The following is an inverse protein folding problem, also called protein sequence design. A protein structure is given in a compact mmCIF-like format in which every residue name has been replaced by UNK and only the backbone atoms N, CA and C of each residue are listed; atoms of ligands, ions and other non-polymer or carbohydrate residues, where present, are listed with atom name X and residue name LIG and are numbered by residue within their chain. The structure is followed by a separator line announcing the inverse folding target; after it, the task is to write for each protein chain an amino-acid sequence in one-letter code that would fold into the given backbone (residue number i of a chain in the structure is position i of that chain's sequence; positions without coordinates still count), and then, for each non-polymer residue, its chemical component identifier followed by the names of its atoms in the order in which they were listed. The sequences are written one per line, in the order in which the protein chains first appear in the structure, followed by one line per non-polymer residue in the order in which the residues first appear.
data_IF_290029288964
#
_entry.id   IF_290029288964
#
_cell.length_a   1.000
_cell.length_b   1.000
_cell.length_c   1.000
_cell.angle_alpha   90.00
_cell.angle_beta   90.00
_cell.angle_gamma   90.00
#
_symmetry.space_group_name_H-M   'P 1'
#
loop_
_entity.id
_entity.type
_entity.pdbx_description
1 polymer ?
#
# COMPACT_ATOMS: atom_id res chain seq x y z
N UNK A 1 25.81 -55.50 -51.85
CA UNK A 1 24.99 -54.82 -51.54
C UNK A 1 24.07 -55.46 -49.78
N UNK A 2 24.69 -54.93 -48.89
CA UNK A 2 24.14 -53.76 -48.24
C UNK A 2 22.85 -53.44 -47.91
N UNK A 3 22.89 -53.80 -46.31
CA UNK A 3 21.37 -53.21 -45.52
C UNK A 3 21.86 -53.00 -44.31
N UNK A 4 21.42 -51.77 -44.36
CA UNK A 4 21.97 -50.77 -42.97
C UNK A 4 21.12 -51.43 -41.52
N UNK A 5 21.68 -51.70 -40.59
CA UNK A 5 21.11 -51.91 -39.30
C UNK A 5 21.62 -50.26 -38.21
N UNK A 6 20.76 -49.74 -38.19
CA UNK A 6 20.35 -48.35 -37.56
C UNK A 6 20.32 -48.24 -36.58
N UNK A 7 21.48 -48.03 -35.51
CA UNK A 7 21.68 -47.84 -33.93
C UNK A 7 20.64 -46.94 -33.76
N UNK A 8 19.53 -46.98 -32.79
CA UNK A 8 18.83 -45.94 -31.79
C UNK A 8 19.52 -46.43 -30.35
N UNK A 9 19.94 -44.82 -30.37
CA UNK A 9 20.40 -44.52 -29.06
C UNK A 9 19.20 -44.47 -28.42
N UNK A 10 18.89 -44.75 -27.22
CA UNK A 10 17.97 -44.50 -26.37
C UNK A 10 18.52 -43.60 -25.49
N UNK A 11 18.22 -42.11 -25.95
CA UNK A 11 18.29 -40.99 -24.73
C UNK A 11 17.76 -41.46 -23.75
N UNK A 12 18.65 -41.11 -22.19
CA UNK A 12 18.37 -41.70 -21.11
C UNK A 12 17.00 -39.80 -20.31
N UNK A 13 16.31 -40.25 -20.63
CA UNK A 13 15.44 -38.56 -19.83
C UNK A 13 15.70 -38.95 -18.76
N UNK A 14 16.51 -37.89 -17.55
CA UNK A 14 15.77 -37.70 -16.56
C UNK A 14 14.65 -37.87 -15.39
N UNK A 15 14.18 -38.45 -15.43
CA UNK A 15 12.68 -38.63 -14.64
C UNK A 15 13.59 -38.19 -13.30
N UNK A 16 13.02 -36.76 -12.83
CA UNK A 16 12.96 -36.00 -12.06
C UNK A 16 12.46 -36.80 -10.83
N UNK A 17 13.04 -37.79 -10.35
CA UNK A 17 12.84 -38.31 -9.06
C UNK A 17 12.08 -37.33 -8.02
N UNK A 18 11.49 -37.21 -7.97
CA UNK A 18 10.36 -36.79 -6.59
C UNK A 18 10.83 -37.45 -5.23
N UNK A 19 11.87 -37.22 -4.44
CA UNK A 19 12.15 -37.71 -3.07
C UNK A 19 11.11 -38.11 -2.67
N UNK A 20 10.19 -38.94 -2.15
CA UNK A 20 9.01 -39.52 -1.32
C UNK A 20 9.62 -38.87 -0.25
N UNK A 21 8.41 -38.01 0.37
CA UNK A 21 8.87 -37.19 1.70
C UNK A 21 8.20 -38.58 2.85
N UNK A 22 8.92 -38.69 3.62
CA UNK A 22 8.23 -39.58 4.62
C UNK A 22 7.86 -39.08 5.99
N UNK A 23 6.77 -39.89 6.85
CA UNK A 23 6.32 -39.61 7.93
C UNK A 23 7.17 -39.10 8.96
N UNK A 24 8.26 -40.00 8.66
CA UNK A 24 9.25 -39.85 10.05
C UNK A 24 10.33 -38.52 9.95
N UNK A 25 10.43 -38.20 8.74
CA UNK A 25 11.12 -36.80 8.07
C UNK A 25 10.18 -35.32 9.12
N UNK A 26 8.95 -35.47 8.75
CA UNK A 26 7.68 -34.32 9.06
C UNK A 26 7.94 -34.48 10.79
N UNK A 27 7.50 -35.52 11.17
CA UNK A 27 7.65 -35.43 12.74
C UNK A 27 9.34 -35.07 12.82
N UNK A 28 10.48 -35.62 12.90
CA UNK A 28 11.42 -34.89 13.01
C UNK A 28 11.86 -33.65 13.11
N UNK A 29 11.60 -33.29 11.76
CA UNK A 29 11.45 -31.57 11.70
C UNK A 29 10.89 -30.86 12.74
N UNK A 30 9.68 -31.56 12.71
CA UNK A 30 8.79 -30.70 13.93
C UNK A 30 9.46 -30.63 15.54
N UNK A 31 9.58 -31.97 15.76
CA UNK A 31 10.50 -31.46 16.83
C UNK A 31 11.75 -31.21 16.95
N UNK A 32 12.53 -31.07 16.05
CA UNK A 32 13.37 -30.00 16.20
C UNK A 32 13.37 -28.50 16.37
N UNK A 33 11.77 -28.43 16.03
CA UNK A 33 11.71 -27.22 16.31
C UNK A 33 11.15 -26.75 18.07
N UNK A 34 11.94 -25.57 18.72
CA UNK A 34 11.65 -25.76 20.22
C UNK A 34 10.29 -24.93 20.22
N UNK A 35 9.73 -23.98 19.15
CA UNK A 35 8.73 -23.34 19.44
C UNK A 35 7.44 -24.00 19.28
N UNK A 36 7.38 -25.36 19.05
CA UNK A 36 5.95 -25.98 18.47
C UNK A 36 5.34 -26.48 20.44
N UNK A 37 4.24 -26.35 20.06
CA UNK A 37 3.33 -26.44 21.32
C UNK A 37 2.41 -27.69 21.13
N UNK A 38 3.30 -29.05 21.76
CA UNK A 38 2.50 -30.35 21.46
C UNK A 38 1.80 -30.93 22.68
N UNK A 39 1.51 -30.38 23.81
CA UNK A 39 0.14 -30.17 24.98
C UNK A 39 0.28 -28.92 25.75
N UNK A 40 -0.70 -28.46 26.40
CA UNK A 40 -1.22 -27.60 28.25
C UNK A 40 -0.35 -28.42 29.33
N UNK A 41 0.92 -28.13 29.21
CA UNK A 41 1.70 -28.06 30.50
C UNK A 41 1.46 -27.29 31.87
N UNK A 42 1.23 -27.30 32.78
CA UNK A 42 0.75 -26.43 33.99
C UNK A 42 2.92 -26.41 34.20
N UNK A 43 2.63 -25.34 34.98
CA UNK A 43 3.70 -24.78 35.53
C UNK A 43 4.79 -25.30 36.15
N UNK A 44 4.52 -26.60 37.04
CA UNK A 44 5.05 -27.44 37.88
C UNK A 44 5.67 -29.38 36.87
N UNK A 45 4.80 -28.86 35.65
CA UNK A 45 4.73 -30.41 34.88
C UNK A 45 6.60 -30.44 34.22
N UNK A 46 6.94 -32.00 33.96
CA UNK A 46 8.45 -32.10 33.90
C UNK A 46 8.32 -31.49 31.77
N UNK A 47 9.14 -31.07 31.38
CA UNK A 47 9.53 -31.05 30.47
C UNK A 47 9.48 -32.42 29.28
N UNK A 48 8.68 -32.28 28.01
CA UNK A 48 8.44 -33.26 27.45
C UNK A 48 9.68 -34.11 26.79
N UNK A 49 9.39 -35.23 27.12
CA UNK A 49 11.05 -35.89 26.19
C UNK A 49 10.50 -36.22 24.78
N UNK A 50 11.45 -35.77 23.91
CA UNK A 50 11.42 -36.34 22.66
C UNK A 50 10.71 -37.18 21.89
N UNK A 51 10.89 -38.68 22.71
CA UNK A 51 10.10 -40.25 22.19
C UNK A 51 8.61 -39.70 22.54
N UNK A 52 8.28 -38.83 24.13
CA UNK A 52 7.02 -38.53 23.84
C UNK A 52 6.25 -37.17 23.07
N UNK A 53 7.36 -36.73 22.86
CA UNK A 53 6.42 -35.30 21.63
C UNK A 53 6.31 -36.25 20.26
N UNK A 54 7.04 -37.11 19.65
CA UNK A 54 7.22 -38.01 18.44
C UNK A 54 5.93 -38.82 18.79
N UNK A 55 5.82 -39.48 20.24
CA UNK A 55 4.14 -39.97 20.11
C UNK A 55 2.93 -39.26 19.66
N UNK A 56 2.99 -38.03 20.39
CA UNK A 56 1.91 -36.76 20.51
C UNK A 56 1.72 -37.05 18.54
N UNK A 57 2.66 -36.26 18.16
CA UNK A 57 2.71 -36.28 16.46
C UNK A 57 2.10 -37.28 15.78
N UNK A 58 2.40 -38.44 16.13
CA UNK A 58 1.89 -39.83 15.32
C UNK A 58 0.67 -39.83 15.63
N UNK A 59 0.22 -39.82 17.28
CA UNK A 59 -1.32 -40.20 17.47
C UNK A 59 -2.00 -39.12 16.29
N UNK A 60 -1.77 -37.92 16.56
CA UNK A 60 -2.38 -36.46 16.41
C UNK A 60 -2.72 -36.74 14.75
N UNK A 61 -1.62 -37.56 13.47
CA UNK A 61 -1.14 -37.41 12.50
C UNK A 61 -2.12 -38.38 11.53
N UNK A 62 -2.04 -39.52 13.01
CA UNK A 62 -3.08 -40.76 12.27
C UNK A 62 -4.15 -40.68 12.75
N UNK A 63 -4.42 -39.89 13.53
CA UNK A 63 -6.47 -39.72 13.79
C UNK A 63 -6.45 -38.64 12.67
N UNK A 64 -6.17 -37.76 12.54
CA UNK A 64 -6.53 -37.01 11.31
C UNK A 64 -5.53 -35.81 10.61
N UNK A 65 -5.20 -36.02 9.35
CA UNK A 65 -4.52 -34.57 9.01
C UNK A 65 -4.66 -33.36 8.27
N UNK A 66 -6.10 -33.11 8.65
CA UNK A 66 -6.47 -32.03 8.56
C UNK A 66 -6.15 -31.06 10.39
N UNK A 67 -6.42 -32.47 11.26
CA UNK A 67 -5.95 -31.32 12.58
C UNK A 67 -4.81 -31.51 12.85
N UNK A 68 -3.87 -32.36 11.71
CA UNK A 68 -2.00 -31.66 12.59
C UNK A 68 -1.79 -30.67 11.47
N UNK A 69 -2.97 -30.58 10.08
CA UNK A 69 -1.96 -29.59 9.92
C UNK A 69 -2.36 -28.44 10.28
N UNK A 70 -3.69 -28.07 10.86
CA UNK A 70 -4.08 -27.11 12.01
C UNK A 70 -3.72 -26.38 13.14
N UNK A 71 -3.33 -27.53 13.51
CA UNK A 71 -2.07 -27.35 14.66
C UNK A 71 -0.38 -26.80 14.65
N UNK A 72 0.03 -27.94 13.40
CA UNK A 72 1.20 -28.10 13.86
C UNK A 72 1.65 -27.45 12.16
N UNK A 73 0.89 -27.79 11.48
CA UNK A 73 0.92 -26.83 9.72
C UNK A 73 2.11 -25.57 9.62
N UNK A 74 1.87 -24.82 10.55
CA UNK A 74 3.19 -23.24 10.31
C UNK A 74 4.42 -23.80 10.50
N UNK A 75 4.93 -24.99 11.39
CA UNK A 75 5.98 -25.50 11.56
C UNK A 75 6.12 -26.32 10.84
N UNK A 76 5.92 -26.82 9.74
CA UNK A 76 6.32 -27.61 8.92
C UNK A 76 6.99 -26.67 7.32
N UNK A 77 7.87 -27.63 6.65
CA UNK A 77 8.50 -26.92 5.55
C UNK A 77 7.65 -27.72 4.42
N UNK A 78 7.82 -26.57 3.11
CA UNK A 78 6.94 -26.43 2.10
C UNK A 78 7.29 -27.70 1.22
N UNK A 79 8.43 -28.48 1.62
CA UNK A 79 8.97 -29.91 1.00
C UNK A 79 8.19 -30.90 1.59
N UNK A 80 7.46 -30.92 2.93
CA UNK A 80 7.31 -31.59 3.83
C UNK A 80 5.93 -31.38 3.70
N UNK A 81 5.03 -30.62 3.42
CA UNK A 81 4.25 -30.43 3.20
C UNK A 81 3.39 -31.20 1.93
N UNK A 82 4.49 -31.71 0.68
CA UNK A 82 3.92 -32.78 -0.37
C UNK A 82 3.46 -33.88 0.24
N UNK A 83 4.02 -34.77 1.40
CA UNK A 83 3.34 -35.77 2.31
C UNK A 83 1.64 -35.57 2.06
N UNK A 84 1.14 -34.94 2.19
CA UNK A 84 -0.19 -34.86 2.05
C UNK A 84 -0.73 -34.24 1.10
N UNK A 85 -0.05 -34.22 -0.40
CA UNK A 85 -0.27 -33.93 -1.62
C UNK A 85 -0.20 -35.15 -2.39
N UNK A 86 1.11 -36.55 -1.99
CA UNK A 86 0.93 -37.38 -2.13
C UNK A 86 0.03 -38.18 -2.89
N UNK A 87 0.18 -39.45 -3.56
CA UNK A 87 -1.25 -40.39 -4.45
C UNK A 87 -1.47 -41.02 -3.20
N UNK A 88 -0.56 -41.81 -2.41
CA UNK A 88 -1.01 -42.70 -1.77
C UNK A 88 -1.96 -42.09 -0.81
N UNK A 89 -2.24 -40.85 -0.04
CA UNK A 89 -2.67 -39.93 1.04
C UNK A 89 -3.80 -39.92 0.48
N UNK A 90 -3.85 -39.04 -0.48
CA UNK A 90 -4.80 -38.65 -1.26
C UNK A 90 -6.04 -39.33 -1.73
N UNK A 91 -5.77 -40.74 -2.04
CA UNK A 91 -6.72 -41.68 -2.57
C UNK A 91 -7.30 -42.40 -1.04
N UNK A 92 -6.86 -42.02 -0.42
CA UNK A 92 -7.45 -42.55 1.71
C UNK A 92 -8.87 -41.70 2.32
N UNK A 93 -8.30 -40.15 1.66
CA UNK A 93 -9.12 -39.58 2.15
C UNK A 93 -10.51 -39.16 1.62
N UNK A 94 -11.95 -39.06 2.60
CA UNK A 94 -13.10 -38.60 2.01
C UNK A 94 -12.95 -37.24 0.83
N UNK A 95 -13.79 -37.11 0.46
CA UNK A 95 -13.93 -35.80 -0.35
C UNK A 95 -13.97 -34.94 0.82
N UNK A 96 -14.72 -34.76 2.04
CA UNK A 96 -14.99 -33.83 2.78
C UNK A 96 -13.16 -33.27 3.31
N UNK A 97 -12.67 -34.83 3.58
CA UNK A 97 -11.30 -34.40 4.37
C UNK A 97 -10.60 -34.07 2.88
N UNK A 98 -10.13 -34.04 1.75
CA UNK A 98 -9.49 -33.73 0.64
C UNK A 98 -10.14 -32.39 0.74
N UNK A 99 -10.63 -31.91 0.74
CA UNK A 99 -11.16 -30.34 0.93
C UNK A 99 -10.80 -29.69 1.86
N UNK A 100 -10.65 -30.33 2.96
CA UNK A 100 -10.19 -29.84 4.80
C UNK A 100 -8.63 -29.66 4.42
N UNK A 101 -7.89 -30.78 3.80
CA UNK A 101 -6.64 -30.62 3.81
C UNK A 101 -6.25 -29.51 2.80
N UNK A 102 -6.37 -29.71 1.90
CA UNK A 102 -6.08 -28.38 0.30
C UNK A 102 -6.18 -27.31 1.28
N UNK A 103 -7.90 -26.78 1.87
CA UNK A 103 -7.58 -25.52 2.38
C UNK A 103 -6.31 -25.14 3.17
N UNK A 104 -6.09 -25.95 4.59
CA UNK A 104 -5.11 -25.64 5.60
C UNK A 104 -4.13 -25.67 4.47
N UNK A 105 -3.55 -27.02 3.73
CA UNK A 105 -2.13 -26.61 2.40
C UNK A 105 -2.21 -25.00 1.56
N UNK A 106 -3.13 -24.65 1.43
CA UNK A 106 -3.29 -22.73 0.51
C UNK A 106 -3.08 -22.23 1.79
N UNK A 107 -3.79 -22.49 2.56
CA UNK A 107 -3.66 -21.34 4.08
C UNK A 107 -2.07 -21.35 4.41
N UNK A 108 -1.20 -22.42 4.59
CA UNK A 108 -0.29 -22.12 5.13
C UNK A 108 0.80 -21.58 4.26
N UNK A 109 -0.02 -21.99 2.83
CA UNK A 109 1.49 -21.51 2.08
C UNK A 109 0.75 -19.81 1.60
N UNK A 110 -0.17 -19.69 1.95
CA UNK A 110 -0.75 -18.07 1.79
C UNK A 110 0.32 -17.20 2.77
N UNK A 111 -0.02 -17.70 4.34
CA UNK A 111 0.39 -16.97 5.37
C UNK A 111 1.90 -16.85 5.11
N UNK A 112 2.65 -17.74 4.51
CA UNK A 112 4.34 -18.13 4.89
C UNK A 112 4.39 -17.18 3.29
N UNK A 113 4.44 -16.63 1.99
CA UNK A 113 4.43 -15.83 1.35
C UNK A 113 3.80 -14.44 1.57
N UNK A 114 4.10 -14.20 3.19
CA UNK A 114 3.64 -12.84 3.51
C UNK A 114 1.90 -12.25 3.43
N UNK A 115 0.82 -13.64 3.03
CA UNK A 115 -0.31 -13.68 3.22
C UNK A 115 -0.58 -13.32 4.81
N UNK A 116 0.20 -13.04 5.72
CA UNK A 116 -0.04 -12.50 7.23
C UNK A 116 -0.05 -11.10 6.77
N UNK A 117 0.79 -9.97 6.32
CA UNK A 117 1.15 -9.24 6.16
C UNK A 117 0.18 -8.59 5.44
N UNK A 118 -0.50 -9.23 3.88
CA UNK A 118 -2.31 -9.23 3.11
C UNK A 118 -3.35 -9.18 4.41
N UNK A 119 -3.24 -10.08 4.91
CA UNK A 119 -4.38 -9.93 6.11
C UNK A 119 -4.68 -8.91 6.90
N UNK A 120 -3.22 -8.40 7.36
CA UNK A 120 -3.18 -7.43 8.41
C UNK A 120 -3.28 -5.94 7.55
N UNK A 121 -3.45 -6.41 6.43
CA UNK A 121 -3.24 -4.69 5.75
C UNK A 121 -4.83 -4.60 5.30
N UNK A 122 -5.46 -5.64 5.14
CA UNK A 122 -6.81 -5.53 4.88
C UNK A 122 -7.76 -5.58 6.00
N UNK A 123 -7.45 -6.12 7.35
CA UNK A 123 -8.08 -6.02 8.46
C UNK A 123 -7.53 -4.55 8.96
N UNK A 124 -6.78 -4.03 8.74
CA UNK A 124 -6.30 -2.11 9.06
C UNK A 124 -7.19 -1.47 8.01
N UNK A 125 -7.37 -2.11 6.99
CA UNK A 125 -8.20 -1.06 5.87
C UNK A 125 -9.61 -1.05 6.07
N UNK A 126 -10.42 -2.28 6.72
CA UNK A 126 -11.37 -2.73 7.40
C UNK A 126 -11.74 -1.79 8.57
N UNK A 127 -10.90 -1.80 9.83
CA UNK A 127 -10.80 -0.46 10.74
C UNK A 127 -10.72 0.73 10.32
N UNK A 128 -9.92 0.64 9.48
CA UNK A 128 -9.65 2.52 8.33
C UNK A 128 -11.12 2.98 7.94
N UNK A 129 -11.83 2.13 7.11
CA UNK A 129 -13.22 2.22 7.00
C UNK A 129 -14.44 2.58 7.86
N UNK A 130 -14.69 1.45 8.76
CA UNK A 130 -15.40 2.05 10.01
C UNK A 130 -15.12 3.06 10.98
N UNK A 131 -13.60 3.50 11.33
CA UNK A 131 -13.65 4.82 11.72
C UNK A 131 -13.50 5.99 11.26
N UNK A 132 -13.57 5.92 9.84
CA UNK A 132 -13.94 7.22 9.02
C UNK A 132 -15.61 7.14 9.11
N UNK A 133 -16.06 6.24 9.06
CA UNK A 133 -17.60 6.22 8.80
C UNK A 133 -18.42 7.01 9.90
N UNK A 134 -17.56 6.37 11.30
CA UNK A 134 -17.91 6.41 12.91
C UNK A 134 -17.35 7.99 12.89
N UNK A 135 -16.46 8.70 12.38
CA UNK A 135 -16.17 9.91 12.30
C UNK A 135 -15.49 10.41 13.70
N UNK A 136 -14.64 9.31 14.29
CA UNK A 136 -14.32 9.69 15.41
C UNK A 136 -12.42 9.92 15.43
N UNK A 137 -11.78 9.21 14.71
CA UNK A 137 -10.42 8.88 14.45
C UNK A 137 -9.87 9.73 13.09
N UNK A 138 -10.25 9.71 12.07
CA UNK A 138 -10.04 10.36 11.06
C UNK A 138 -10.39 11.51 11.12
N UNK A 139 -10.60 12.51 11.81
CA UNK A 139 -11.59 13.38 11.66
C UNK A 139 -10.43 14.62 11.43
N UNK A 140 -10.02 15.66 10.43
CA UNK A 140 -9.42 16.49 10.25
C UNK A 140 -8.46 17.57 11.49
N UNK A 141 -8.92 17.27 12.25
CA UNK A 141 -8.67 18.09 13.99
C UNK A 141 -7.69 16.58 14.56
N UNK A 142 -7.99 15.39 14.50
CA UNK A 142 -7.29 14.49 15.41
C UNK A 142 -6.23 14.19 14.23
N UNK A 143 -6.30 14.05 13.19
CA UNK A 143 -5.16 14.01 12.47
C UNK A 143 -4.38 14.73 12.54
N UNK A 144 -4.40 16.60 12.56
CA UNK A 144 -3.59 17.66 12.67
C UNK A 144 -3.02 17.78 13.95
N UNK A 145 -4.07 17.13 14.89
CA UNK A 145 -3.17 16.54 16.65
C UNK A 145 -2.11 16.01 15.91
N UNK A 146 -1.99 14.67 15.64
CA UNK A 146 -0.66 13.79 15.24
C UNK A 146 0.44 13.91 14.70
N UNK A 147 -0.07 14.81 13.49
CA UNK A 147 0.93 15.15 12.58
C UNK A 147 0.78 16.55 12.72
N UNK A 148 1.42 17.71 13.28
CA UNK A 148 1.34 19.38 13.38
C UNK A 148 2.04 19.49 11.81
N UNK A 149 3.40 19.30 11.51
CA UNK A 149 3.98 19.53 10.56
C UNK A 149 3.55 19.75 9.46
N UNK A 150 3.04 17.91 8.90
CA UNK A 150 2.30 17.60 7.93
C UNK A 150 1.32 18.38 7.43
N UNK A 151 0.57 18.39 8.28
CA UNK A 151 -0.64 19.39 7.93
C UNK A 151 -0.55 20.62 8.01
N UNK A 152 0.55 21.38 8.69
CA UNK A 152 0.90 22.55 8.21
C UNK A 152 1.74 22.74 6.72
N UNK A 153 2.23 21.68 6.27
CA UNK A 153 2.93 22.05 4.96
C UNK A 153 1.94 21.74 3.56
N UNK A 154 0.59 20.76 3.92
CA UNK A 154 0.20 20.15 2.78
C UNK A 154 -1.49 21.16 3.22
N UNK A 155 -1.79 21.86 4.08
CA UNK A 155 -3.15 22.19 4.63
C UNK A 155 -2.88 23.62 4.41
N UNK A 156 -2.32 23.98 6.26
CA UNK A 156 -2.16 24.62 7.40
C UNK A 156 -1.32 25.94 6.68
N UNK A 157 -0.63 25.94 5.18
CA UNK A 157 -0.04 27.13 5.36
C UNK A 157 -0.80 27.58 4.07
N UNK A 158 -1.79 26.96 3.60
CA UNK A 158 -2.68 27.61 2.45
C UNK A 158 -3.79 28.39 2.99
N UNK A 159 -4.44 28.14 3.90
CA UNK A 159 -5.47 28.29 4.94
C UNK A 159 -5.15 29.91 5.26
N UNK A 160 -6.43 30.78 5.27
CA UNK A 160 -6.06 32.10 5.92
C UNK A 160 -6.67 31.73 7.30
N UNK A 161 -6.05 33.11 7.95
CA UNK A 161 -6.56 32.78 9.86
C UNK A 161 -7.77 33.01 10.33
N UNK A 162 -8.49 33.48 8.68
CA UNK A 162 -10.11 33.52 8.99
C UNK A 162 -10.75 31.93 9.05
N UNK A 163 -10.62 31.25 7.85
CA UNK A 163 -10.76 30.11 7.49
C UNK A 163 -10.06 28.89 8.79
N UNK A 164 -9.07 29.35 9.25
CA UNK A 164 -8.87 28.35 10.64
C UNK A 164 -9.34 28.68 11.52
N UNK A 165 -10.19 29.95 12.47
CA UNK A 165 -10.55 30.21 12.62
C UNK A 165 -12.63 29.62 12.87
N UNK A 166 -12.69 29.62 11.61
CA UNK A 166 -14.11 29.05 11.17
C UNK A 166 -13.85 27.38 11.44
N UNK A 167 -12.30 26.96 11.18
CA UNK A 167 -12.39 25.35 11.20
C UNK A 167 -12.28 25.05 12.59
N UNK A 168 -11.66 25.37 13.79
CA UNK A 168 -11.61 25.66 15.31
C UNK A 168 -13.19 25.86 15.77
N UNK A 169 -13.96 26.50 15.55
CA UNK A 169 -15.23 26.67 15.64
C UNK A 169 -16.15 25.83 15.72
N UNK A 170 -15.67 24.97 14.75
CA UNK A 170 -16.90 23.66 14.02
C UNK A 170 -16.66 22.86 14.97
N UNK A 171 -15.41 22.16 15.73
CA UNK A 171 -14.64 21.80 16.84
C UNK A 171 -15.27 22.10 18.14
N UNK A 172 -16.32 21.19 19.14
CA UNK A 172 -17.40 21.11 19.64
C UNK A 172 -16.07 21.31 20.71
N UNK A 173 -16.48 22.78 21.36
CA UNK A 173 -15.45 22.89 22.85
C UNK A 173 -16.74 22.61 24.21
N UNK A 174 -16.19 22.11 24.74
CA UNK A 174 -16.50 21.17 25.99
C UNK A 174 -17.59 22.40 26.97
N UNK A 175 -18.48 22.73 27.31
CA UNK A 175 -18.96 23.49 28.49
C UNK A 175 -18.16 23.56 29.59
N UNK A 176 -17.23 23.11 30.03
CA UNK A 176 -16.65 22.90 31.36
C UNK A 176 -15.23 23.46 31.41
N UNK A 177 -15.00 24.40 32.33
CA UNK A 177 -13.94 25.34 32.26
C UNK A 177 -12.53 24.25 32.40
N UNK A 178 -12.50 22.98 32.78
CA UNK A 178 -11.56 22.15 33.09
C UNK A 178 -11.43 21.33 31.26
N UNK A 179 -12.43 21.35 30.90
CA UNK A 179 -12.34 21.02 29.46
C UNK A 179 -11.79 21.91 28.37
N UNK A 180 -11.93 23.13 28.33
CA UNK A 180 -11.55 24.20 27.69
C UNK A 180 -10.14 24.88 28.15
N UNK A 181 -9.91 24.34 29.51
CA UNK A 181 -8.37 24.35 30.22
C UNK A 181 -7.49 23.08 29.39
N UNK A 182 -8.41 21.93 28.96
CA UNK A 182 -7.48 20.82 28.59
C UNK A 182 -7.23 21.20 27.01
N UNK A 183 -8.64 21.40 26.34
CA UNK A 183 -7.93 21.82 24.54
C UNK A 183 -7.50 23.25 24.66
N UNK A 184 -7.14 23.80 25.27
CA UNK A 184 -6.12 24.98 25.36
C UNK A 184 -4.45 24.34 25.55
N UNK A 185 -4.43 23.28 26.69
CA UNK A 185 -3.29 22.75 26.59
C UNK A 185 -2.71 21.86 25.83
N UNK A 186 -3.80 21.17 25.18
CA UNK A 186 -3.63 19.96 23.75
C UNK A 186 -3.22 20.75 22.86
N UNK A 187 -3.77 22.16 22.64
CA UNK A 187 -3.51 23.27 21.27
C UNK A 187 -1.60 23.49 21.55
N UNK A 188 -1.79 24.13 22.76
CA UNK A 188 -0.50 24.82 23.49
C UNK A 188 0.50 23.48 23.06
N UNK A 189 0.35 21.87 23.37
CA UNK A 189 1.41 20.69 22.91
C UNK A 189 1.34 20.64 21.67
N UNK A 190 0.30 20.60 20.74
CA UNK A 190 0.54 20.75 19.15
C UNK A 190 1.43 21.63 18.32
N UNK A 191 1.25 22.93 18.93
CA UNK A 191 1.72 24.20 18.42
C UNK A 191 3.18 23.92 18.80
N UNK A 192 3.80 23.28 19.81
CA UNK A 192 4.90 23.47 20.59
C UNK A 192 5.59 22.00 20.03
N UNK A 193 4.76 20.81 19.34
CA UNK A 193 5.49 19.89 18.77
C UNK A 193 5.78 20.37 17.26
N UNK A 194 4.88 21.12 16.51
CA UNK A 194 5.43 21.96 14.96
C UNK A 194 6.46 22.88 15.55
N UNK A 195 6.63 23.36 16.15
CA UNK A 195 7.80 24.70 16.57
C UNK A 195 9.03 23.64 16.13
N UNK A 196 8.99 22.73 17.21
CA UNK A 196 10.23 21.52 17.47
C UNK A 196 10.41 20.86 16.13
N UNK A 197 9.37 20.13 15.40
CA UNK A 197 9.37 19.65 14.01
C UNK A 197 9.85 20.75 13.26
N UNK A 198 9.40 21.36 13.04
CA UNK A 198 9.48 22.74 12.24
C UNK A 198 11.57 23.18 12.18
N UNK A 199 11.79 23.21 13.75
CA UNK A 199 13.16 23.51 13.77
C UNK A 199 14.38 22.59 13.61
N UNK A 200 13.40 21.45 13.62
CA UNK A 200 14.85 19.77 12.93
C UNK A 200 14.82 19.86 11.76
N UNK A 201 13.57 20.62 10.40
CA UNK A 201 13.91 20.20 9.34
C UNK A 201 14.41 21.28 8.60
N UNK A 202 14.77 22.27 9.43
CA UNK A 202 15.78 23.63 9.34
C UNK A 202 17.11 23.16 9.45
N UNK A 203 17.04 23.00 10.48
CA UNK A 203 18.52 21.95 10.85
C UNK A 203 19.22 21.18 9.96
N UNK A 204 18.42 20.16 9.22
CA UNK A 204 18.71 19.02 8.10
C UNK A 204 18.80 19.61 7.08
N UNK A 205 18.44 20.71 6.65
CA UNK A 205 18.65 21.14 4.98
C UNK A 205 19.74 21.37 5.27
N UNK A 206 20.60 20.45 4.46
CA UNK A 206 22.29 21.02 3.90
C UNK A 206 22.28 22.61 3.68
N UNK A 207 23.22 23.04 4.46
CA UNK A 207 23.45 24.62 3.20
C UNK A 207 23.98 24.52 2.11
N UNK A 208 23.34 23.98 0.93
CA UNK A 208 23.45 24.26 -0.69
C UNK A 208 23.83 25.52 -0.62
N UNK A 209 25.07 26.14 -0.63
CA UNK A 209 26.16 27.37 -1.41
C UNK A 209 25.64 28.60 -0.44
N UNK A 210 26.80 28.56 0.64
CA UNK A 210 27.36 29.98 1.15
C UNK A 210 28.57 29.75 1.04
N UNK A 211 29.69 29.09 0.02
CA UNK A 211 30.96 29.28 0.35
C UNK A 211 31.11 29.98 -0.49
N UNK A 212 30.84 31.07 -0.86
CA UNK A 212 31.47 32.48 -1.78
C UNK A 212 31.54 33.87 -1.18
N UNK A 213 31.25 33.95 -0.26
CA UNK A 213 31.73 34.95 1.07
C UNK A 213 32.34 35.12 1.89
N UNK A 214 33.39 34.41 1.87
CA UNK A 214 34.89 34.30 2.87
C UNK A 214 35.66 34.97 1.72
N UNK A 215 35.83 36.14 1.15
CA UNK A 215 36.75 36.95 0.53
C UNK A 215 36.81 37.97 1.91
N UNK A 216 38.29 37.71 2.67
CA UNK A 216 38.73 38.96 3.50
C UNK A 216 38.24 39.59 4.30
N UNK A 217 38.41 38.82 5.95
CA UNK A 217 39.17 39.84 6.44
C UNK A 217 40.48 39.16 7.36
N UNK A 218 41.25 39.43 6.50
CA UNK A 218 42.59 39.21 7.10
C UNK A 218 42.42 40.43 8.59
N UNK A 219 42.63 39.30 9.74
CA UNK A 219 43.20 40.31 10.90
C UNK A 219 44.43 40.81 10.82
N UNK A 220 44.26 42.24 11.02
CA UNK A 220 45.55 42.44 10.96
C UNK A 220 46.32 42.06 12.29
N UNK A 221 47.72 41.30 12.54
CA UNK A 221 48.33 41.16 13.53
C UNK A 221 48.00 42.32 14.32
N UNK A 222 47.92 42.13 15.54
CA UNK A 222 48.25 43.19 16.33
C UNK A 222 48.94 43.21 16.91
N UNK A 223 50.57 44.08 16.96
CA UNK A 223 51.92 44.14 18.00
C UNK A 223 51.89 43.77 19.02
N UNK A 224 52.82 42.73 19.67
CA UNK A 224 52.77 42.20 20.98
C UNK A 224 52.97 43.62 22.03
N UNK A 225 52.12 43.67 22.82
CA UNK A 225 52.02 44.54 24.24
C UNK A 225 50.89 45.26 24.01
N UNK A 226 49.88 45.49 23.29
CA UNK A 226 48.68 45.30 23.57
C UNK A 226 47.58 45.05 24.60
N UNK A 227 47.23 45.43 26.08
CA UNK A 227 47.22 44.93 27.26
C UNK A 227 45.36 44.39 26.55
N UNK A 228 45.61 43.09 27.06
CA UNK A 228 43.96 42.39 27.55
C UNK A 228 43.56 43.28 28.25
N UNK A 229 42.20 43.24 28.10
CA UNK A 229 41.68 44.08 29.05
C UNK A 229 40.78 45.44 29.25
N UNK A 230 40.46 45.94 28.24
CA UNK A 230 39.10 47.14 27.97
C UNK A 230 38.06 46.79 27.21
N UNK A 231 37.69 45.41 27.02
CA UNK A 231 36.51 45.08 27.92
C UNK A 231 35.31 46.27 27.46
N UNK A 232 34.67 46.18 26.28
CA UNK A 232 33.67 46.79 25.67
C UNK A 232 32.78 45.77 24.99
N UNK A 233 31.86 45.12 25.44
CA UNK A 233 30.13 44.59 25.02
C UNK A 233 30.40 43.89 23.21
N UNK A 234 31.98 43.46 22.94
CA UNK A 234 31.69 42.61 21.35
C UNK A 234 31.18 41.47 21.71
N UNK A 235 30.41 40.75 22.45
CA UNK A 235 29.82 40.06 22.67
C UNK A 235 28.54 40.38 22.13
N UNK A 236 28.11 41.48 22.54
CA UNK A 236 26.67 42.12 22.40
C UNK A 236 26.25 42.35 21.15
N UNK A 237 27.67 43.01 20.53
CA UNK A 237 27.62 43.43 18.96
C UNK A 237 27.15 42.31 18.23
N UNK A 238 28.18 41.01 18.14
CA UNK A 238 27.95 40.17 17.34
C UNK A 238 26.89 39.04 17.93
N UNK A 239 26.23 38.74 19.22
CA UNK A 239 25.22 38.60 19.45
C UNK A 239 23.76 39.43 18.57
N UNK A 240 24.18 40.66 18.38
CA UNK A 240 23.11 41.59 17.62
C UNK A 240 23.29 41.08 16.21
N UNK A 241 24.27 40.95 15.81
CA UNK A 241 24.69 40.61 14.02
C UNK A 241 24.17 39.19 13.62
N UNK A 242 24.17 38.36 14.91
CA UNK A 242 23.53 37.15 13.78
C UNK A 242 22.35 36.78 14.64
N UNK A 243 21.81 37.57 15.31
CA UNK A 243 19.80 37.78 15.59
C UNK A 243 19.43 38.37 14.26
N UNK A 244 20.86 39.33 13.28
CA UNK A 244 20.18 40.55 12.70
C UNK A 244 20.08 38.95 11.23
N UNK A 245 20.94 38.60 11.10
CA UNK A 245 21.22 37.68 10.14
C UNK A 245 20.34 36.29 10.18
N UNK A 246 20.13 36.25 10.82
CA UNK A 246 19.26 35.16 11.87
C UNK A 246 17.69 35.75 11.21
N UNK A 247 17.59 36.82 11.12
CA UNK A 247 16.21 37.60 10.93
C UNK A 247 15.97 38.02 9.49
N UNK A 248 17.08 38.20 9.12
CA UNK A 248 17.03 38.17 7.58
C UNK A 248 17.16 37.07 6.11
N UNK A 249 17.56 35.98 7.00
CA UNK A 249 17.60 34.55 6.74
C UNK A 249 15.67 34.13 6.78
N UNK A 250 15.62 34.62 7.78
CA UNK A 250 13.71 34.30 8.27
C UNK A 250 12.89 34.92 7.36
N UNK A 251 13.46 36.42 7.02
CA UNK A 251 12.89 37.65 6.39
C UNK A 251 12.36 37.01 4.55
N UNK A 252 13.83 35.95 4.32
CA UNK A 252 13.76 35.78 3.18
C UNK A 252 13.25 34.38 2.92
N UNK A 253 12.71 33.61 3.94
CA UNK A 253 12.60 32.24 3.95
C UNK A 253 10.82 32.75 4.43
N UNK A 254 10.42 33.71 4.44
CA UNK A 254 9.28 33.68 4.47
C UNK A 254 8.81 34.47 3.52
N UNK A 255 9.25 34.99 2.37
CA UNK A 255 9.35 35.59 1.13
C UNK A 255 9.18 34.64 0.58
N UNK A 256 9.72 33.02 0.67
CA UNK A 256 9.93 31.84 -0.41
C UNK A 256 8.36 31.18 0.04
N UNK A 257 7.32 31.79 0.87
CA UNK A 257 6.01 30.93 1.22
C UNK A 257 5.06 31.21 0.11
N UNK A 258 4.94 30.75 -0.85
CA UNK A 258 4.08 31.05 -2.03
C UNK A 258 2.81 31.69 -1.77
N UNK A 259 2.16 33.04 -2.00
CA UNK A 259 1.18 34.00 -1.53
C UNK A 259 -0.17 32.85 -1.80
N UNK A 260 -0.96 33.12 -0.36
CA UNK A 260 -2.09 31.57 -0.11
C UNK A 260 -3.38 32.12 -1.13
N UNK A 261 -3.22 33.46 -2.20
CA UNK A 261 -3.98 33.69 -3.07
C UNK A 261 -3.57 32.87 -4.44
N UNK A 262 -2.83 32.86 -4.41
CA UNK A 262 -2.37 31.53 -5.86
C UNK A 262 -2.72 30.38 -5.95
N UNK A 263 -2.83 29.79 -4.98
CA UNK A 263 -3.27 28.55 -5.48
C UNK A 263 -4.38 28.37 -5.41
N UNK A 264 -5.13 27.55 -6.31
CA UNK A 264 -6.24 27.23 -7.21
C UNK A 264 -7.52 26.46 -5.71
N UNK A 265 -8.86 26.88 -5.53
CA UNK A 265 -9.46 26.16 -5.22
C UNK A 265 -9.57 24.74 -4.79
N UNK A 266 -9.39 23.96 -6.48
CA UNK A 266 -9.25 22.44 -6.83
C UNK A 266 -7.47 22.09 -6.26
N UNK A 267 -6.85 23.35 -6.54
CA UNK A 267 -4.90 22.76 -5.74
C UNK A 267 -5.26 22.43 -4.47
N UNK A 268 -5.99 23.29 -3.51
CA UNK A 268 -5.92 23.14 -2.14
C UNK A 268 -6.99 21.82 -1.77
N UNK A 269 -7.83 21.61 -2.43
CA UNK A 269 -8.41 20.54 -2.23
C UNK A 269 -7.94 19.41 -2.60
N UNK A 270 -6.79 18.70 -3.67
CA UNK A 270 -5.81 18.06 -3.57
C UNK A 270 -5.10 18.26 -2.43
N UNK A 271 -4.28 19.10 -1.90
CA UNK A 271 -3.59 18.58 -0.84
C UNK A 271 -4.00 18.74 0.42
N UNK A 272 -5.57 18.63 0.20
CA UNK A 272 -6.18 17.88 2.00
C UNK A 272 -6.19 16.52 1.30
N UNK A 273 -6.84 16.31 0.23
CA UNK A 273 -6.97 14.76 -0.59
C UNK A 273 -5.39 13.75 0.15
N UNK A 274 -4.43 14.75 -0.59
CA UNK A 274 -3.10 14.20 -0.03
C UNK A 274 -2.59 13.96 1.40
N UNK A 275 -2.91 14.98 2.26
CA UNK A 275 -2.95 15.39 3.51
C UNK A 275 -3.64 13.77 4.10
N UNK A 276 -5.13 13.53 3.91
CA UNK A 276 -5.75 12.89 4.30
C UNK A 276 -5.05 11.09 3.72
N UNK A 277 -4.97 10.87 2.40
CA UNK A 277 -4.33 9.57 2.27
C UNK A 277 -2.99 9.25 2.90
N UNK A 278 -2.16 10.36 2.69
CA UNK A 278 -0.95 9.86 3.75
C UNK A 278 -1.11 9.86 5.47
N UNK A 279 -2.37 10.30 6.30
CA UNK A 279 -2.54 9.59 7.11
C UNK A 279 -3.40 8.06 7.23
N UNK A 280 -4.06 8.00 6.41
CA UNK A 280 -4.45 6.17 5.96
C UNK A 280 -3.74 5.66 5.64
N UNK A 281 -2.39 6.13 4.79
CA UNK A 281 -1.62 5.27 4.42
C UNK A 281 -0.51 4.83 5.24
N UNK A 282 -0.39 5.60 6.31
CA UNK A 282 0.65 5.80 7.28
C UNK A 282 -0.30 4.50 8.54
N UNK A 283 -1.46 4.68 8.57
CA UNK A 283 -2.23 3.60 9.22
C UNK A 283 -2.13 2.37 9.46
N UNK A 284 -2.57 2.33 7.51
CA UNK A 284 -2.61 1.35 7.42
C UNK A 284 -1.25 -0.02 7.52
N UNK A 285 -0.24 0.78 6.89
CA UNK A 285 1.67 0.43 7.26
C UNK A 285 1.79 0.14 8.95
N UNK A 286 0.84 1.07 9.73
CA UNK A 286 0.94 0.36 10.83
C UNK A 286 2.25 1.20 11.70
N UNK A 287 2.35 2.25 11.17
CA UNK A 287 3.56 3.80 11.59
C UNK A 287 2.25 4.43 12.00
N UNK A 288 1.38 4.87 13.21
CA UNK A 288 0.87 5.54 13.74
C UNK A 288 0.96 4.88 15.43
N UNK A 289 1.36 5.94 16.23
CA UNK A 289 2.11 5.26 17.57
C UNK A 289 0.80 5.67 18.20
N UNK A 290 -0.10 6.45 17.81
CA UNK A 290 -1.39 6.71 19.13
C UNK A 290 -1.75 5.41 18.83
N UNK A 291 -2.24 4.45 18.46
CA UNK A 291 -3.20 3.92 17.92
C UNK A 291 -2.24 2.21 18.19
N UNK A 292 -3.71 1.44 18.92
CA UNK A 292 -2.76 0.08 19.54
C UNK A 292 -3.96 -0.76 18.85
N UNK A 293 -2.28 -1.36 17.56
CA UNK A 293 -2.92 -2.26 16.38
C UNK A 293 -3.20 -3.81 16.83
N UNK A 294 -2.95 -4.61 18.02
CA UNK A 294 -3.50 -5.41 18.48
C UNK A 294 -4.57 -5.97 18.77
N UNK A 295 -5.51 -4.54 18.61
CA UNK A 295 -7.19 -4.95 18.54
C UNK A 295 -7.50 -4.81 17.17
N UNK A 296 -7.06 -4.83 16.14
CA UNK A 296 -7.08 -5.06 14.64
C UNK A 296 -6.65 -5.86 14.25
N UNK A 297 -5.11 -6.20 14.23
CA UNK A 297 -4.13 -7.19 13.42
C UNK A 297 -4.44 -8.77 13.86
N UNK A 298 -5.08 -9.19 14.74
CA UNK A 298 -5.48 -10.74 15.45
C UNK A 298 -7.12 -10.53 15.27
N UNK A 299 -8.02 -9.55 14.87
CA UNK A 299 -8.85 -10.02 14.99
C UNK A 299 -9.96 -10.18 13.99
N UNK A 300 -10.60 -11.13 14.43
CA UNK A 300 -11.18 -11.73 12.89
C UNK A 300 -12.50 -11.04 12.62
N UNK A 301 -13.06 -10.10 13.21
CA UNK A 301 -14.08 -9.01 12.95
C UNK A 301 -14.43 -8.27 11.75
N UNK A 302 -12.64 -8.22 11.77
CA UNK A 302 -11.88 -7.22 10.29
C UNK A 302 -11.87 -7.91 9.47
N UNK A 303 -12.11 -9.53 9.25
CA UNK A 303 -11.61 -9.83 7.89
C UNK A 303 -13.15 -9.96 6.88
N UNK A 304 -12.71 -9.29 5.79
CA UNK A 304 -13.80 -8.96 4.71
C UNK A 304 -14.37 -10.15 4.17
N UNK A 305 -14.76 -10.85 4.99
CA UNK A 305 -15.69 -12.60 4.42
C UNK A 305 -16.56 -12.35 2.97
N UNK A 306 -17.47 -11.00 3.04
CA UNK A 306 -17.68 -11.07 1.82
C UNK A 306 -17.05 -10.81 0.52
N UNK A 307 -15.69 -9.84 0.83
CA UNK A 307 -14.78 -10.22 -0.77
C UNK A 307 -13.96 -11.17 -0.68
N UNK A 308 -14.09 -12.02 0.36
CA UNK A 308 -13.10 -13.19 0.20
C UNK A 308 -13.93 -14.09 -0.33
N UNK A 309 -15.36 -13.79 -0.10
CA UNK A 309 -16.17 -14.96 -0.69
C UNK A 309 -16.51 -15.00 -1.98
N UNK A 310 -16.50 -13.45 -2.78
CA UNK A 310 -16.77 -13.40 -4.07
C UNK A 310 -15.54 -13.72 -5.10
N UNK A 311 -14.19 -13.01 -3.97
CA UNK A 311 -13.11 -13.46 -4.85
C UNK A 311 -12.79 -15.35 -5.11
N UNK A 312 -13.46 -15.94 -3.85
CA UNK A 312 -13.64 -17.35 -4.19
C UNK A 312 -14.58 -18.29 -4.83
N UNK A 313 -15.84 -17.42 -5.24
CA UNK A 313 -17.01 -17.19 -6.07
C UNK A 313 -16.13 -16.87 -7.45
N UNK A 314 -15.67 -15.67 -8.10
CA UNK A 314 -15.24 -15.34 -9.00
C UNK A 314 -14.06 -16.69 -9.46
N UNK A 315 -13.09 -17.27 -8.91
CA UNK A 315 -12.26 -18.20 -8.48
C UNK A 315 -12.99 -19.72 -9.17
N UNK A 316 -13.91 -19.66 -8.74
CA UNK A 316 -14.86 -21.03 -9.14
C UNK A 316 -15.42 -21.00 -10.59
N UNK A 317 -15.81 -19.95 -10.78
CA UNK A 317 -16.60 -19.81 -12.16
C UNK A 317 -15.47 -19.54 -13.29
N UNK A 318 -14.64 -19.18 -13.74
CA UNK A 318 -13.32 -18.91 -13.94
C UNK A 318 -12.82 -20.31 -14.19
N UNK A 319 -12.67 -21.30 -13.26
CA UNK A 319 -12.55 -22.74 -13.61
C UNK A 319 -13.54 -23.75 -14.20
N UNK A 320 -14.96 -23.46 -14.14
CA UNK A 320 -15.67 -23.88 -14.70
C UNK A 320 -15.91 -23.48 -16.59
N UNK A 321 -15.91 -22.01 -16.85
CA UNK A 321 -15.36 -21.74 -17.91
C UNK A 321 -14.39 -22.35 -18.90
N UNK A 322 -13.21 -23.17 -18.03
CA UNK A 322 -11.88 -23.74 -18.53
C UNK A 322 -12.50 -24.66 -19.56
N UNK A 323 -12.67 -24.86 -20.78
CA UNK A 323 -13.29 -26.32 -21.54
C UNK A 323 -12.09 -27.31 -21.04
N UNK A 324 -12.65 -28.70 -20.90
CA UNK A 324 -12.78 -29.81 -19.93
C UNK A 324 -11.82 -30.30 -21.21
N UNK A 325 -10.20 -30.47 -21.22
CA UNK A 325 -9.68 -30.46 -22.41
C UNK A 325 -9.41 -32.06 -22.45
N UNK A 326 -10.92 -33.09 -21.61
CA UNK A 326 -10.80 -34.18 -22.18
C UNK A 326 -11.77 -34.40 -23.12
N UNK A 327 -12.31 -33.66 -23.61
CA UNK A 327 -13.47 -34.05 -24.88
C UNK A 327 -12.67 -33.95 -26.18
N UNK A 328 -11.65 -35.07 -26.24
CA UNK A 328 -11.28 -35.15 -27.62
C UNK A 328 -12.09 -36.13 -28.35
N UNK A 329 -13.31 -36.08 -28.67
CA UNK A 329 -13.48 -36.37 -30.27
C UNK A 329 -15.27 -35.94 -30.42
N UNK A 330 -15.12 -35.26 -31.35
CA UNK A 330 -16.75 -35.53 -32.71
C UNK A 330 -18.09 -34.39 -32.02
N UNK A 331 -17.61 -33.47 -32.29
CA UNK A 331 -18.49 -32.19 -32.74
C UNK A 331 -18.13 -31.17 -33.16
N UNK A 332 -16.54 -31.10 -33.76
CA UNK A 332 -16.18 -30.01 -34.61
C UNK A 332 -16.53 -29.29 -36.25
N UNK A 333 -17.75 -29.66 -36.38
CA UNK A 333 -18.82 -29.48 -37.22
C UNK A 333 -19.91 -28.32 -37.42
N UNK A 334 -19.83 -27.73 -35.67
CA UNK A 334 -21.17 -27.16 -36.18
C UNK A 334 -22.09 -25.74 -35.11
N UNK A 335 -20.58 -25.37 -34.98
CA UNK A 335 -20.34 -24.00 -34.20
C UNK A 335 -19.74 -22.66 -35.11
N UNK A 336 -20.33 -22.59 -36.20
CA UNK A 336 -19.79 -21.57 -37.21
C UNK A 336 -20.74 -20.95 -37.70
N UNK A 337 -21.65 -19.88 -36.80
CA UNK A 337 -22.74 -19.00 -36.89
C UNK A 337 -22.86 -18.29 -36.04
N UNK A 338 -22.21 -18.22 -34.39
CA UNK A 338 -23.38 -17.27 -33.14
C UNK A 338 -22.09 -16.81 -32.62
N UNK A 339 -21.14 -16.55 -32.77
CA UNK A 339 -19.79 -16.14 -32.30
C UNK A 339 -19.86 -14.50 -32.05
N UNK A 340 -20.69 -13.79 -32.70
CA UNK A 340 -21.18 -12.42 -32.96
C UNK A 340 -21.50 -11.52 -32.15
N UNK A 341 -22.18 -12.52 -31.64
CA UNK A 341 -23.94 -11.40 -31.19
C UNK A 341 -23.77 -11.72 -29.27
N UNK A 342 -23.12 -11.55 -28.75
CA UNK A 342 -22.88 -11.26 -27.10
C UNK A 342 -21.86 -10.44 -27.19
N UNK A 343 -22.36 -9.63 -26.58
CA UNK A 343 -21.68 -8.38 -25.39
C UNK A 343 -21.09 -7.33 -26.46
N UNK A 344 -22.19 -5.85 -27.37
CA UNK A 344 -21.76 -4.63 -27.64
C UNK A 344 -22.23 -4.53 -26.21
N UNK A 345 -21.35 -3.29 -25.46
CA UNK A 345 -21.31 -3.05 -24.18
C UNK A 345 -21.85 -1.76 -24.81
N UNK A 346 -22.49 -0.32 -23.86
CA UNK A 346 -22.90 0.58 -23.56
C UNK A 346 -21.74 2.08 -24.44
N UNK A 347 -20.63 1.33 -24.15
CA UNK A 347 -20.00 2.08 -25.02
C UNK A 347 -19.23 1.95 -26.34
N UNK A 348 -19.75 0.58 -27.17
CA UNK A 348 -19.60 0.41 -27.84
C UNK A 348 -20.56 1.21 -28.86
N UNK A 349 -22.03 0.99 -28.42
CA UNK A 349 -23.17 1.79 -28.88
C UNK A 349 -22.85 3.14 -28.86
N UNK A 350 -22.02 3.34 -27.84
CA UNK A 350 -21.74 5.05 -27.77
C UNK A 350 -20.67 5.47 -28.99
N UNK A 351 -19.35 4.90 -28.81
CA UNK A 351 -18.53 5.02 -30.01
C UNK A 351 -19.33 4.77 -31.22
N UNK A 352 -20.07 3.84 -31.49
CA UNK A 352 -20.52 3.78 -33.10
C UNK A 352 -21.55 4.67 -33.32
N UNK A 353 -22.79 5.43 -32.14
CA UNK A 353 -23.35 6.77 -32.27
C UNK A 353 -21.97 8.13 -32.51
N UNK A 354 -20.92 7.98 -31.96
CA UNK A 354 -20.22 8.89 -32.14
C UNK A 354 -19.77 9.33 -33.51
N UNK A 355 -18.93 7.98 -34.03
CA UNK A 355 -18.72 7.53 -35.51
C UNK A 355 -19.68 7.91 -36.66
N UNK A 356 -21.18 7.42 -36.28
CA UNK A 356 -22.10 7.84 -37.14
C UNK A 356 -22.07 9.21 -37.13
N UNK A 357 -22.45 10.06 -35.90
CA UNK A 357 -22.12 11.88 -36.09
C UNK A 357 -21.53 12.09 -37.23
N UNK A 358 -19.83 11.82 -36.63
CA UNK A 358 -18.55 12.38 -37.26
C UNK A 358 -19.16 12.20 -38.91
N UNK A 359 -18.70 10.94 -39.05
CA UNK A 359 -19.40 10.49 -40.60
C UNK A 359 -20.23 11.18 -41.20
N UNK A 360 -21.65 11.86 -40.44
CA UNK A 360 -22.69 13.06 -41.15
C UNK A 360 -22.21 14.13 -41.00
N UNK A 361 -21.38 14.49 -39.94
CA UNK A 361 -20.77 16.20 -40.58
C UNK A 361 -19.72 15.73 -41.39
N UNK A 362 -18.65 15.11 -41.74
CA UNK A 362 -17.79 15.00 -42.74
C UNK A 362 -18.69 14.64 -44.10
N UNK A 363 -19.83 13.95 -43.93
CA UNK A 363 -20.75 13.86 -45.34
C UNK A 363 -21.43 15.01 -45.98
N UNK A 364 -21.83 15.77 -44.51
CA UNK A 364 -22.35 17.28 -44.66
C UNK A 364 -21.37 18.51 -45.44
N UNK A 365 -20.02 18.16 -44.64
CA UNK A 365 -19.34 19.19 -45.36
C UNK A 365 -18.50 18.51 -46.88
N UNK A 366 -18.69 17.28 -46.94
CA UNK A 366 -18.40 17.01 -48.89
C UNK A 366 -19.67 17.54 -49.71
N UNK A 367 -20.22 17.64 -49.21
CA UNK A 367 -21.27 18.13 -50.38
C UNK A 367 -22.16 19.22 -50.29
N UNK A 368 -21.23 20.17 -49.49
CA UNK A 368 -21.10 21.63 -50.15
C UNK A 368 -20.03 21.70 -50.74
N UNK A 369 -19.94 21.11 -52.27
CA UNK A 369 -19.26 22.18 -52.83
C UNK A 369 -20.27 22.98 -53.80
N UNK A 370 -19.37 24.40 -54.03
CA UNK A 370 -20.75 25.81 -55.01
C UNK A 370 -20.17 25.05 -56.08
N UNK A 371 -20.96 24.94 -57.22
CA UNK A 371 -21.25 24.83 -58.49
C UNK A 371 -21.61 26.71 -58.82
N UNK A 372 -20.03 26.60 -59.39
CA UNK A 372 -19.84 28.13 -59.89
C UNK A 372 -20.32 27.97 -61.09
N UNK A 373 -21.99 28.76 -61.35
CA UNK A 373 -22.05 29.31 -63.06
C UNK A 373 -21.48 30.18 -63.08
N UNK A 374 -20.39 30.05 -64.10
CA UNK A 374 -19.50 31.04 -64.30
C UNK A 374 -20.41 31.69 -66.23
N UNK A 375 -20.86 32.77 -65.79
CA UNK A 375 -21.86 33.98 -66.80
C UNK A 375 -20.34 34.44 -68.01
N UNK A 376 -20.75 34.11 -68.96
CA UNK A 376 -19.57 34.03 -70.00
C UNK A 376 -19.56 35.73 -70.37
N UNK A 377 -19.49 36.81 -69.72
CA UNK A 377 -19.85 38.25 -70.11
C UNK A 377 -19.55 38.96 -68.84
N UNK A 378 -18.50 38.79 -68.86
CA UNK A 378 -17.62 40.01 -67.83
C UNK A 378 -16.25 40.39 -68.21
N UNK A 379 -15.67 41.20 -69.65
CA UNK A 379 -14.70 41.86 -69.73
C UNK A 379 -14.89 42.66 -68.10
N UNK A 380 -13.29 42.92 -67.85
CA UNK A 380 -12.72 44.72 -67.77
C UNK A 380 -11.01 44.01 -66.30
N UNK A 381 -10.60 44.34 -67.29
CA UNK A 381 -8.58 45.20 -67.24
C UNK A 381 -8.57 45.09 -65.84
N UNK A 382 -7.08 44.23 -65.47
CA UNK A 382 -6.24 44.28 -64.90
C UNK A 382 -6.24 45.77 -64.64
N UNK A 383 -5.60 45.96 -63.53
CA UNK A 383 -4.43 47.16 -63.34
C UNK A 383 -3.53 47.07 -61.91
N UNK A 384 -2.59 46.84 -61.64
CA UNK A 384 -1.82 47.03 -60.73
C UNK A 384 -1.40 45.83 -59.75
#
# INVERSE_FOLDING_TARGET
MGTDSKATQDADCPAATSSLVSETDIIEHIVNNQRVFYKNQQINDPELTLYEKQTILRDVLNESHGTFLYRFGFFIHDEHLRYFEQTEQTQAYSPDEKYEIQYHLERIRKLRNGGRAIEVRNRRYAALQQMCDDGTYFTETEMMARDPLLYEQLVGQFMTEREKQERDARVPTPQSVVGILLKQIDKDRTEKTLQEQKSEERQLQPDGDDSRDQLDRSRPNSPPGCSSSQWGNFDDEEKVRVTELRQARQKRARQKRMPTHLMTAGERELLRDEFIGIMHARFIAGEDEEFDYTQVDDSEKYDDLVEINQDAEEKYFDKEDEPDSNDRNEDALNMSVDLAEESEDELDIYMRHLNRHLEQQQKMSATNIPVVNRDPNCEYESDE
#
